data_IF_596800512231
#
_entry.id   IF_596800512231
#
_cell.length_a   1.000
_cell.length_b   1.000
_cell.length_c   1.000
_cell.angle_alpha   90.00
_cell.angle_beta   90.00
_cell.angle_gamma   90.00
#
_symmetry.space_group_name_H-M   'P 1'
#
loop_
_entity.id
_entity.type
_entity.pdbx_description
1 polymer ?
#
# COMPACT_ATOMS: atom_id res chain seq x y z
N UNK A 1 -3.58 17.78 -26.02
CA UNK A 1 -4.37 16.30 -26.14
C UNK A 1 -3.10 15.53 -26.19
N UNK A 2 -1.76 14.89 -27.08
CA UNK A 2 -1.15 14.18 -27.15
C UNK A 2 -0.14 13.97 -25.96
N UNK A 3 0.21 14.71 -25.12
CA UNK A 3 0.65 14.82 -23.78
C UNK A 3 0.00 14.09 -22.88
N UNK A 4 -1.52 14.11 -22.86
CA UNK A 4 -2.59 13.53 -21.77
C UNK A 4 -2.65 12.33 -22.06
N UNK A 5 -2.41 11.62 -23.57
CA UNK A 5 -2.90 10.59 -24.22
C UNK A 5 -1.40 9.62 -23.70
N UNK A 6 -0.17 10.21 -23.63
CA UNK A 6 0.92 9.41 -23.63
C UNK A 6 0.86 9.31 -21.69
N UNK A 7 0.33 10.25 -21.27
CA UNK A 7 0.52 9.92 -19.73
C UNK A 7 -0.63 9.02 -19.48
N UNK A 8 -1.52 9.07 -20.11
CA UNK A 8 -2.72 7.83 -19.18
C UNK A 8 -2.13 6.57 -19.89
N UNK A 9 -1.20 6.16 -21.26
CA UNK A 9 -0.95 5.14 -21.34
C UNK A 9 0.68 4.85 -20.65
N UNK A 10 1.70 5.24 -20.27
CA UNK A 10 2.28 5.21 -19.71
C UNK A 10 1.93 4.60 -18.10
N UNK A 11 0.72 4.92 -17.78
CA UNK A 11 -0.10 4.97 -16.38
C UNK A 11 -0.91 3.59 -16.23
N UNK A 12 -1.49 3.27 -17.59
CA UNK A 12 -2.09 2.05 -18.15
C UNK A 12 -1.14 1.02 -18.30
N UNK A 13 0.26 1.27 -18.68
CA UNK A 13 1.30 -0.04 -18.55
C UNK A 13 2.04 0.08 -17.45
N UNK A 14 2.06 1.11 -16.50
CA UNK A 14 2.75 0.81 -15.57
C UNK A 14 1.53 -0.30 -14.40
N UNK A 15 0.29 0.22 -14.37
CA UNK A 15 -0.76 -0.78 -13.74
C UNK A 15 -0.78 -2.10 -14.05
N UNK A 16 -0.65 -1.98 -15.48
CA UNK A 16 -0.90 -3.85 -15.81
C UNK A 16 0.44 -4.75 -15.60
N UNK A 17 1.56 -3.70 -15.87
CA UNK A 17 3.02 -4.30 -15.34
C UNK A 17 2.67 -4.74 -13.42
N UNK A 18 2.54 -3.86 -12.94
CA UNK A 18 2.03 -3.70 -11.36
C UNK A 18 0.89 -5.15 -10.74
N UNK A 19 -0.01 -5.51 -11.50
CA UNK A 19 -0.57 -6.41 -11.84
C UNK A 19 -0.28 -7.92 -12.19
N UNK A 20 0.70 -7.63 -13.16
CA UNK A 20 1.05 -8.54 -14.06
C UNK A 20 2.19 -9.24 -12.42
N UNK A 21 3.22 -8.71 -12.32
CA UNK A 21 4.22 -8.89 -11.22
C UNK A 21 4.09 -9.45 -10.01
N UNK A 22 2.70 -8.69 -9.63
CA UNK A 22 1.87 -9.20 -8.04
C UNK A 22 1.02 -10.47 -8.19
N UNK A 23 0.75 -10.71 -9.75
CA UNK A 23 -0.10 -12.10 -10.06
C UNK A 23 0.98 -12.97 -10.01
N UNK A 24 2.06 -13.10 -10.55
CA UNK A 24 3.32 -14.26 -10.47
C UNK A 24 4.01 -14.14 -9.59
N UNK A 25 4.46 -12.83 -8.63
CA UNK A 25 5.17 -13.21 -7.31
C UNK A 25 4.00 -13.76 -6.25
N UNK A 26 2.63 -13.50 -6.25
CA UNK A 26 1.89 -14.23 -5.40
C UNK A 26 1.91 -16.01 -5.53
N UNK A 27 1.57 -15.90 -6.78
CA UNK A 27 1.57 -17.04 -7.38
C UNK A 27 2.76 -18.50 -6.61
N UNK A 28 3.98 -17.36 -6.92
CA UNK A 28 4.95 -18.05 -6.47
C UNK A 28 5.48 -18.10 -5.03
N UNK A 29 4.83 -17.45 -4.20
CA UNK A 29 5.23 -16.68 -2.72
C UNK A 29 4.02 -17.61 -2.05
N UNK A 30 2.85 -17.67 -2.75
CA UNK A 30 2.09 -18.93 -2.39
C UNK A 30 2.17 -20.28 -2.26
N UNK A 31 3.08 -20.75 -3.22
CA UNK A 31 3.41 -22.27 -3.85
C UNK A 31 3.43 -23.00 -2.20
N UNK A 32 3.87 -24.10 -2.00
CA UNK A 32 3.85 -25.12 -1.31
C UNK A 32 5.72 -25.42 -0.94
N UNK A 33 6.05 -25.49 -2.15
CA UNK A 33 7.50 -25.14 -1.87
C UNK A 33 8.34 -23.55 -1.52
N UNK A 34 7.85 -22.55 -1.58
CA UNK A 34 8.18 -21.14 -1.35
C UNK A 34 8.58 -20.76 0.37
N UNK A 35 9.95 -20.67 0.22
CA UNK A 35 10.57 -20.28 1.63
C UNK A 35 9.97 -19.60 2.40
N UNK A 36 9.05 -18.60 1.53
CA UNK A 36 8.60 -17.20 1.89
C UNK A 36 6.99 -17.39 2.36
N UNK A 37 6.51 -18.91 1.84
CA UNK A 37 4.87 -18.97 2.52
C UNK A 37 5.68 -19.48 4.03
N UNK A 38 4.19 -18.92 4.76
CA UNK A 38 4.18 -19.49 5.96
C UNK A 38 2.76 -19.90 6.10
N UNK A 39 2.61 -20.97 6.75
CA UNK A 39 0.69 -21.79 7.28
C UNK A 39 0.63 -20.92 8.50
N UNK A 40 -0.75 -20.13 7.95
CA UNK A 40 -1.68 -19.05 8.70
C UNK A 40 -2.21 -20.31 9.45
N UNK A 41 -2.24 -20.28 10.36
CA UNK A 41 -2.98 -21.22 11.35
C UNK A 41 -4.58 -20.57 12.02
N UNK A 42 -5.22 -21.29 12.03
CA UNK A 42 -6.61 -20.35 12.33
C UNK A 42 -6.59 -20.19 14.06
N UNK A 43 -6.72 -19.04 14.27
CA UNK A 43 -7.02 -18.99 15.46
C UNK A 43 -8.43 -17.99 16.05
N UNK A 44 -7.99 -17.46 17.35
CA UNK A 44 -9.67 -17.35 17.80
C UNK A 44 -10.30 -16.06 17.33
N UNK A 45 -9.12 -15.51 16.00
CA UNK A 45 -10.30 -14.48 15.87
C UNK A 45 -9.45 -14.30 14.10
N UNK A 46 -10.05 -15.74 13.42
CA UNK A 46 -9.46 -15.96 11.98
C UNK A 46 -10.94 -16.34 11.86
N UNK A 47 -11.50 -15.61 10.86
CA UNK A 47 -12.54 -16.29 10.64
C UNK A 47 -12.78 -17.29 9.33
N UNK A 48 -11.17 -17.56 9.25
CA UNK A 48 -11.20 -18.86 8.08
C UNK A 48 -11.07 -20.35 9.06
N UNK A 49 -11.42 -21.00 8.82
CA UNK A 49 -11.34 -22.37 9.18
C UNK A 49 -10.03 -23.47 9.09
N UNK A 50 -9.40 -23.45 8.15
CA UNK A 50 -8.75 -24.23 6.90
C UNK A 50 -7.49 -22.88 7.18
N UNK A 51 -6.29 -24.38 7.50
CA UNK A 51 -4.96 -23.46 7.34
C UNK A 51 -4.81 -23.06 6.47
N UNK A 52 -4.02 -21.71 5.61
CA UNK A 52 -3.75 -21.20 4.53
C UNK A 52 -3.01 -20.75 4.59
N UNK A 53 -2.03 -20.50 2.91
CA UNK A 53 -0.94 -20.11 2.56
C UNK A 53 -0.54 -18.87 2.67
N UNK A 54 0.38 -18.16 3.67
CA UNK A 54 0.50 -16.50 4.01
C UNK A 54 1.20 -16.26 3.43
N UNK A 55 1.93 -14.49 3.12
CA UNK A 55 2.97 -14.01 2.51
C UNK A 55 2.82 -13.71 1.10
N UNK A 56 1.41 -13.42 -0.07
CA UNK A 56 1.09 -13.02 -0.74
C UNK A 56 1.15 -11.61 -1.06
N UNK A 57 1.27 -10.92 0.44
CA UNK A 57 1.73 -9.36 0.64
C UNK A 57 2.58 -9.18 -0.49
N UNK A 58 3.77 -9.82 -0.43
CA UNK A 58 4.94 -10.04 -1.17
C UNK A 58 4.56 -9.14 -2.81
N UNK A 59 3.73 -10.14 -3.39
CA UNK A 59 3.67 -9.79 -5.05
C UNK A 59 3.18 -8.48 -4.63
N UNK A 60 2.22 -7.83 -3.86
CA UNK A 60 1.57 -6.41 -3.69
C UNK A 60 2.96 -5.46 -3.86
N UNK A 61 3.59 -5.77 -2.90
CA UNK A 61 5.14 -4.87 -2.52
C UNK A 61 5.40 -4.92 -3.84
N UNK A 62 5.90 -5.99 -4.31
CA UNK A 62 7.20 -5.89 -5.72
C UNK A 62 6.21 -5.74 -7.13
N UNK A 63 4.99 -5.66 -6.93
CA UNK A 63 4.25 -5.54 -8.33
C UNK A 63 3.72 -4.07 -8.13
N UNK A 64 3.91 -3.40 -7.00
CA UNK A 64 3.37 -2.04 -6.86
C UNK A 64 4.84 -1.06 -7.11
N UNK A 65 5.93 -1.70 -6.67
CA UNK A 65 7.33 -1.22 -6.93
C UNK A 65 7.60 -1.68 -8.76
N UNK A 66 7.49 -2.24 -8.75
CA UNK A 66 7.59 -2.35 -10.35
C UNK A 66 6.84 -1.09 -11.11
N UNK A 67 5.49 -0.98 -10.96
CA UNK A 67 4.84 -0.44 -11.65
C UNK A 67 5.54 1.03 -11.25
N UNK A 68 5.30 1.20 -10.07
CA UNK A 68 6.19 2.42 -9.69
C UNK A 68 7.35 2.65 -10.37
N UNK A 69 8.53 2.24 -10.56
CA UNK A 69 9.53 2.69 -11.07
C UNK A 69 9.28 2.75 -12.84
N UNK A 70 8.61 2.05 -13.06
CA UNK A 70 8.08 2.20 -14.42
C UNK A 70 7.37 3.75 -14.88
N UNK A 71 6.76 4.15 -13.89
CA UNK A 71 5.37 4.88 -13.75
C UNK A 71 6.44 6.40 -13.76
N UNK A 72 7.45 6.60 -12.63
CA UNK A 72 7.98 7.93 -12.26
C UNK A 72 9.36 7.73 -13.07
N UNK A 73 9.73 6.68 -13.13
CA UNK A 73 11.61 6.30 -13.11
C UNK A 73 12.26 6.17 -11.91
N UNK A 74 13.59 5.38 -12.24
CA UNK A 74 13.91 4.94 -11.10
C UNK A 74 14.54 6.30 -10.49
N UNK A 75 15.12 7.08 -11.27
CA UNK A 75 16.19 8.05 -10.32
C UNK A 75 14.88 8.97 -9.44
N UNK A 76 13.82 8.88 -9.93
CA UNK A 76 12.84 10.07 -9.06
C UNK A 76 12.29 8.79 -7.94
N UNK A 77 12.43 7.85 -7.79
CA UNK A 77 12.71 6.90 -6.44
C UNK A 77 12.83 7.42 -5.35
N UNK A 78 14.19 8.29 -5.42
CA UNK A 78 14.56 8.98 -4.20
C UNK A 78 13.94 10.57 -3.73
N UNK A 79 12.94 10.80 -4.60
CA UNK A 79 12.08 11.75 -4.33
C UNK A 79 11.22 11.86 -3.05
N UNK A 80 10.39 12.51 -2.86
CA UNK A 80 9.30 12.55 -1.75
C UNK A 80 8.49 11.40 -2.39
N UNK A 81 8.26 11.28 -3.51
CA UNK A 81 7.33 9.47 -3.54
C UNK A 81 8.64 8.59 -3.83
N UNK A 82 9.79 8.41 -3.20
CA UNK A 82 11.07 7.19 -3.01
C UNK A 82 10.46 7.36 -1.49
N UNK A 83 10.08 8.17 -0.57
CA UNK A 83 10.15 8.19 0.74
C UNK A 83 8.91 7.20 1.25
N UNK A 84 7.53 7.17 0.57
CA UNK A 84 6.71 6.38 0.69
C UNK A 84 6.56 4.83 0.22
N UNK A 85 7.28 4.86 -0.97
CA UNK A 85 7.92 3.50 -1.42
C UNK A 85 8.88 2.75 -0.26
N UNK A 86 9.86 3.64 0.04
CA UNK A 86 10.75 3.49 1.23
C UNK A 86 10.02 3.02 2.42
N UNK A 87 9.05 3.61 2.78
CA UNK A 87 7.88 3.42 4.16
C UNK A 87 7.49 2.12 3.91
N UNK A 88 6.48 2.02 2.53
CA UNK A 88 5.86 0.76 2.19
C UNK A 88 6.80 -0.47 2.78
N UNK A 89 8.35 -0.54 2.12
CA UNK A 89 9.08 -1.56 2.34
C UNK A 89 9.56 -2.22 3.03
N UNK A 90 9.51 -0.63 4.43
CA UNK A 90 9.87 -1.44 5.87
C UNK A 90 8.66 -2.04 6.63
N UNK A 91 7.35 -1.40 6.59
CA UNK A 91 6.30 -2.28 6.76
C UNK A 91 6.04 -3.14 5.98
N UNK A 92 6.10 -3.66 5.19
CA UNK A 92 6.27 -4.37 4.11
C UNK A 92 7.48 -6.08 5.00
N UNK A 93 8.03 -5.53 5.27
CA UNK A 93 9.15 -6.49 6.03
C UNK A 93 9.06 -6.20 7.69
N UNK A 94 8.57 -5.59 8.44
CA UNK A 94 7.83 -5.58 9.81
C UNK A 94 6.51 -6.43 9.79
N UNK A 95 5.98 -6.47 8.86
CA UNK A 95 4.84 -7.24 8.62
C UNK A 95 4.96 -8.58 8.67
N UNK A 96 5.77 -9.01 7.74
CA UNK A 96 6.96 -10.17 7.30
C UNK A 96 7.17 -10.99 8.28
N UNK A 97 7.98 -10.39 9.08
CA UNK A 97 8.14 -10.77 10.47
C UNK A 97 7.25 -10.68 11.32
N UNK A 98 6.72 -10.21 11.50
CA UNK A 98 5.20 -10.03 12.53
C UNK A 98 4.63 -11.39 12.53
N UNK A 99 4.33 -12.13 10.83
CA UNK A 99 3.19 -13.29 10.80
C UNK A 99 4.29 -14.46 10.97
N UNK A 100 5.58 -14.08 11.20
CA UNK A 100 6.92 -15.43 11.82
C UNK A 100 7.08 -15.58 12.90
N UNK A 101 6.84 -14.40 14.12
CA UNK A 101 7.28 -14.24 14.90
C UNK A 101 6.37 -13.80 16.21
N UNK A 102 5.39 -13.15 15.49
CA UNK A 102 4.04 -12.46 16.40
C UNK A 102 4.84 -11.55 17.08
N UNK A 103 5.06 -9.96 16.66
CA UNK A 103 5.50 -9.15 17.46
C UNK A 103 5.09 -8.39 18.61
N UNK A 104 5.42 -8.31 19.20
CA UNK A 104 4.74 -7.25 20.72
C UNK A 104 4.47 -6.04 20.24
N UNK A 105 3.09 -5.42 20.70
CA UNK A 105 2.18 -4.65 20.58
C UNK A 105 3.32 -3.30 20.88
N UNK A 106 4.48 -2.89 21.48
CA UNK A 106 5.07 -1.97 21.20
C UNK A 106 6.28 -1.69 20.08
N UNK A 107 6.52 -2.88 19.66
CA UNK A 107 7.80 -2.79 18.81
C UNK A 107 6.67 -2.71 17.38
N UNK A 108 5.81 -3.14 17.56
CA UNK A 108 4.43 -2.64 15.85
C UNK A 108 4.46 -1.24 15.89
N UNK A 109 4.27 -0.54 17.36
CA UNK A 109 3.88 0.79 17.35
C UNK A 109 5.32 1.68 16.99
N UNK A 110 6.62 0.94 17.56
CA UNK A 110 7.67 1.92 17.56
C UNK A 110 8.13 2.14 16.17
N UNK A 111 8.00 0.68 15.28
CA UNK A 111 8.23 0.38 13.63
C UNK A 111 6.88 1.77 12.91
N UNK A 112 5.75 1.73 13.15
CA UNK A 112 4.91 2.10 12.68
C UNK A 112 5.23 3.99 12.75
N UNK A 113 5.40 4.36 13.96
CA UNK A 113 5.78 5.85 14.48
C UNK A 113 6.98 6.05 13.71
N UNK A 114 8.23 5.18 13.35
CA UNK A 114 9.66 5.25 12.67
C UNK A 114 9.24 6.17 11.20
N UNK A 115 8.36 4.84 10.88
CA UNK A 115 8.03 5.46 9.75
C UNK A 115 6.87 6.37 9.08
N UNK A 116 5.98 6.58 10.03
CA UNK A 116 4.96 7.96 10.31
C UNK A 116 6.25 9.08 10.06
N UNK A 117 7.22 9.22 11.07
CA UNK A 117 8.13 10.51 11.35
C UNK A 117 8.35 10.61 10.02
N UNK A 118 9.42 9.23 9.08
CA UNK A 118 10.13 9.71 8.26
C UNK A 118 9.35 9.94 6.71
N UNK A 119 8.33 9.61 7.05
CA UNK A 119 7.11 10.57 5.56
C UNK A 119 7.06 11.89 5.94
N UNK A 120 6.99 12.23 7.24
CA UNK A 120 6.42 13.67 8.12
C UNK A 120 7.74 14.64 7.74
N UNK A 121 9.25 13.56 7.76
CA UNK A 121 9.96 14.60 7.50
C UNK A 121 10.24 14.67 5.93
N UNK A 122 9.87 13.75 5.16
CA UNK A 122 9.88 13.83 3.62
C UNK A 122 9.19 14.91 3.26
N UNK A 123 8.69 15.77 4.05
CA UNK A 123 7.43 16.89 4.13
C UNK A 123 6.21 16.29 3.24
N UNK A 124 6.18 15.26 3.29
CA UNK A 124 4.12 14.40 3.16
C UNK A 124 3.52 14.79 4.56
N UNK A 125 3.09 15.63 4.68
CA UNK A 125 1.84 15.99 5.91
C UNK A 125 0.44 16.49 5.17
N UNK A 126 -0.30 15.80 6.38
CA UNK A 126 -1.38 16.24 6.16
C UNK A 126 -1.94 17.59 6.43
N UNK A 127 -2.12 19.01 5.86
CA UNK A 127 -1.64 20.44 6.08
C UNK A 127 -2.95 20.98 6.43
N UNK A 128 -4.04 20.43 6.35
CA UNK A 128 -5.19 20.61 6.22
C UNK A 128 -6.39 19.74 6.47
N UNK A 129 -7.59 20.09 6.17
CA UNK A 129 -9.21 19.98 5.25
C UNK A 129 -9.63 20.83 4.66
N UNK A 130 -10.38 20.20 3.37
CA UNK A 130 -11.53 20.86 3.44
C UNK A 130 -12.69 21.01 3.74
N UNK A 131 -13.57 21.25 3.67
CA UNK A 131 -14.93 21.11 4.42
C UNK A 131 -15.69 22.19 3.63
N UNK A 132 -16.39 21.92 2.72
CA UNK A 132 -17.09 22.57 1.63
C UNK A 132 -15.84 23.62 0.99
N UNK A 133 -16.53 25.29 1.18
CA UNK A 133 -16.08 26.11 0.39
C UNK A 133 -14.77 26.79 1.25
N UNK A 134 -14.78 25.88 2.84
CA UNK A 134 -13.89 26.19 3.47
C UNK A 134 -12.57 25.63 3.81
N UNK A 135 -11.21 26.21 4.41
CA UNK A 135 -10.32 25.26 4.04
C UNK A 135 -9.83 25.80 5.67
N UNK A 136 -9.88 24.48 6.39
CA UNK A 136 -9.23 24.57 7.56
C UNK A 136 -7.76 23.90 7.79
N UNK A 137 -6.49 25.04 8.11
CA UNK A 137 -5.17 24.40 8.12
C UNK A 137 -4.45 23.93 9.46
N UNK A 138 -3.99 22.86 9.10
CA UNK A 138 -3.49 22.70 10.55
C UNK A 138 -1.94 23.19 10.95
N UNK A 139 -2.02 24.09 12.15
CA UNK A 139 -0.41 24.72 12.51
C UNK A 139 0.11 23.74 11.99
N UNK A 140 2.10 23.78 12.60
CA UNK A 140 2.82 22.91 11.65
C UNK A 140 2.73 21.56 13.22
N UNK A 141 2.54 21.56 13.86
CA UNK A 141 3.07 20.81 15.35
C UNK A 141 1.33 20.21 15.02
N UNK A 142 0.25 20.78 15.01
CA UNK A 142 -0.93 19.95 14.71
C UNK A 142 -0.79 18.98 13.44
N UNK A 143 -0.29 19.53 12.15
CA UNK A 143 -0.01 18.94 10.92
C UNK A 143 0.91 17.69 11.16
N UNK A 144 1.71 17.62 12.08
CA UNK A 144 2.70 16.49 12.36
C UNK A 144 1.87 15.16 13.21
N UNK A 145 1.07 16.22 14.36
CA UNK A 145 0.69 14.73 15.00
C UNK A 145 -0.74 14.63 13.99
N UNK A 146 -1.83 15.12 13.67
CA UNK A 146 -2.72 14.43 13.24
C UNK A 146 -2.15 13.55 11.89
N UNK A 147 -0.86 13.98 10.99
CA UNK A 147 -0.39 13.03 9.79
C UNK A 147 0.16 11.61 10.63
N UNK A 148 0.86 12.00 11.78
CA UNK A 148 1.10 10.52 12.49
C UNK A 148 0.15 9.67 13.30
N UNK A 149 -0.83 10.14 13.60
CA UNK A 149 -1.93 9.45 14.08
C UNK A 149 -2.85 8.46 12.50
N UNK A 150 -3.04 9.82 11.54
CA UNK A 150 -3.57 8.96 10.75
C UNK A 150 -2.52 7.84 9.95
N UNK A 151 -1.50 7.83 9.75
CA UNK A 151 -0.97 6.73 9.13
C UNK A 151 -1.04 5.72 10.03
N UNK A 152 -0.44 5.97 11.63
CA UNK A 152 -0.75 4.59 12.15
C UNK A 152 -1.77 3.98 12.66
N UNK A 153 -2.78 4.83 12.61
CA UNK A 153 -4.21 4.33 12.24
C UNK A 153 -4.60 3.33 10.94
N UNK A 154 -4.36 3.91 10.44
CA UNK A 154 -4.34 3.40 8.80
C UNK A 154 -3.62 1.79 8.81
N UNK A 155 -2.32 1.97 9.12
CA UNK A 155 -1.72 0.54 9.19
C UNK A 155 -2.27 -0.42 10.03
N UNK A 156 -2.57 0.25 11.40
CA UNK A 156 -3.30 -0.78 12.07
C UNK A 156 -4.75 -1.26 11.71
N UNK A 157 -5.44 -0.23 10.94
CA UNK A 157 -6.74 -0.32 10.53
C UNK A 157 -6.75 -1.71 9.12
N UNK A 158 -5.92 -1.80 8.14
CA UNK A 158 -5.66 -2.66 7.56
C UNK A 158 -5.21 -4.49 7.79
N UNK A 159 -4.63 -3.95 8.77
CA UNK A 159 -3.85 -5.05 9.53
C UNK A 159 -5.10 -5.92 10.32
N UNK A 160 -5.89 -4.87 10.67
CA UNK A 160 -7.35 -5.91 11.32
C UNK A 160 -8.68 -5.86 9.95
N UNK A 161 -8.34 -5.13 8.90
CA UNK A 161 -9.65 -5.50 8.26
C UNK A 161 -8.70 -7.30 7.54
N UNK A 162 -7.24 -7.64 7.59
CA UNK A 162 -6.98 -8.71 6.94
C UNK A 162 -7.54 -9.88 7.62
N UNK A 163 -8.27 -9.88 8.36
CA UNK A 163 -8.59 -11.12 9.44
C UNK A 163 -10.27 -12.29 8.26
N UNK A 164 -10.25 -11.59 7.45
CA UNK A 164 -11.59 -12.12 6.35
C UNK A 164 -10.26 -12.35 4.92
N UNK A 165 -11.09 -13.75 4.46
CA UNK A 165 -10.54 -13.65 2.91
C UNK A 165 -10.77 -12.51 2.13
N UNK A 166 -9.69 -12.11 1.32
CA UNK A 166 -10.46 -11.24 0.26
C UNK A 166 -10.89 -9.88 0.74
N UNK A 167 -11.27 -9.51 1.98
CA UNK A 167 -11.29 -8.52 2.45
C UNK A 167 -10.38 -7.09 2.19
N UNK A 168 -9.15 -6.72 2.83
CA UNK A 168 -8.44 -6.35 3.10
C UNK A 168 -8.07 -5.57 1.54
N UNK A 169 -7.53 -6.78 0.67
CA UNK A 169 -7.02 -6.83 -0.94
C UNK A 169 -8.49 -5.94 -1.71
N UNK A 170 -9.92 -6.62 -1.46
CA UNK A 170 -10.98 -6.01 -2.15
C UNK A 170 -10.74 -3.99 -1.88
N UNK A 171 -10.61 -4.08 -0.62
CA UNK A 171 -11.01 -2.77 -0.20
C UNK A 171 -9.57 -1.44 -0.50
N UNK A 172 -8.63 -2.24 -1.05
CA UNK A 172 -7.68 -1.75 -1.26
C UNK A 172 -7.80 -1.22 -3.12
N UNK A 173 -8.28 -2.29 -3.15
CA UNK A 173 -9.21 -1.80 -4.44
C UNK A 173 -9.87 -1.23 -5.05
N UNK A 174 -10.69 -1.11 -4.67
CA UNK A 174 -11.73 -0.27 -4.69
C UNK A 174 -11.27 1.48 -4.16
N UNK A 175 -10.70 1.23 -2.91
CA UNK A 175 -10.79 2.42 -2.37
C UNK A 175 -9.05 3.34 -3.24
N UNK A 176 -8.09 2.70 -3.50
CA UNK A 176 -7.41 3.25 -4.84
C UNK A 176 -7.73 3.18 -5.82
N UNK A 177 -8.79 2.56 -6.44
CA UNK A 177 -8.85 2.95 -7.54
C UNK A 177 -9.97 3.65 -7.52
N UNK A 178 -10.74 4.26 -6.62
CA UNK A 178 -11.42 5.45 -6.01
C UNK A 178 -10.52 6.73 -6.15
N UNK A 179 -9.59 6.72 -5.77
CA UNK A 179 -8.71 7.68 -5.53
C UNK A 179 -8.39 8.33 -6.68
N UNK A 180 -7.67 7.19 -7.52
CA UNK A 180 -7.14 7.20 -8.78
C UNK A 180 -7.54 7.95 -9.55
N UNK A 181 -9.25 7.52 -9.91
CA UNK A 181 -10.05 8.07 -10.34
C UNK A 181 -10.10 9.72 -10.15
N UNK A 182 -10.37 9.90 -8.63
CA UNK A 182 -10.35 11.56 -7.98
C UNK A 182 -9.47 12.22 -8.68
N UNK A 183 -7.78 11.48 -8.36
CA UNK A 183 -6.53 12.18 -8.88
C UNK A 183 -6.93 12.46 -10.44
N UNK A 184 -7.05 11.83 -11.70
CA UNK A 184 -7.73 11.90 -12.52
C UNK A 184 -8.62 12.98 -12.84
N UNK A 185 -9.60 12.96 -12.63
CA UNK A 185 -10.59 14.24 -12.57
C UNK A 185 -9.94 15.67 -12.06
N UNK A 186 -9.01 15.83 -11.39
CA UNK A 186 -8.25 16.44 -10.53
C UNK A 186 -7.26 17.28 -11.29
N UNK A 187 -7.06 16.51 -12.44
CA UNK A 187 -5.68 16.44 -13.41
C UNK A 187 -4.07 16.51 -12.52
N UNK A 188 -4.24 15.52 -11.66
CA UNK A 188 -3.25 15.13 -10.71
C UNK A 188 -2.77 13.61 -10.77
N UNK A 189 -1.91 13.76 -12.31
CA UNK A 189 -1.75 12.21 -12.67
C UNK A 189 -0.51 11.74 -11.66
N UNK A 190 -0.01 12.44 -11.04
CA UNK A 190 0.84 11.76 -10.04
C UNK A 190 0.34 10.50 -9.08
N UNK A 191 -0.71 11.64 -8.55
CA UNK A 191 -1.41 10.83 -7.40
C UNK A 191 -2.36 9.51 -8.10
N UNK A 192 -3.09 9.99 -9.15
CA UNK A 192 -3.54 9.28 -10.12
C UNK A 192 -3.31 7.99 -10.68
N UNK A 193 -1.87 7.78 -10.94
CA UNK A 193 -0.66 6.94 -11.31
C UNK A 193 -0.51 5.74 -9.87
N UNK A 194 0.03 6.59 -8.91
CA UNK A 194 0.18 5.91 -8.06
C UNK A 194 -1.02 4.72 -7.57
N UNK A 195 -2.10 5.72 -7.20
CA UNK A 195 -3.05 4.52 -6.46
C UNK A 195 -3.54 3.84 -7.34
N UNK A 196 -3.89 3.94 -9.04
CA UNK A 196 -4.17 3.16 -9.88
C UNK A 196 -3.03 1.47 -9.89
N UNK A 197 -1.69 2.08 -9.63
CA UNK A 197 -0.80 0.91 -9.24
C UNK A 197 -0.91 0.16 -7.96
N UNK A 198 -1.52 0.89 -7.08
CA UNK A 198 -1.61 0.14 -6.02
C UNK A 198 -2.55 -0.51 -6.02
N UNK A 199 -3.85 -0.03 -6.90
CA UNK A 199 -5.66 -0.78 -6.77
C UNK A 199 -4.84 -1.85 -7.31
N UNK A 200 -4.18 -2.12 -8.91
CA UNK A 200 -3.43 -2.93 -10.10
C UNK A 200 -2.32 -4.13 -9.20
N UNK A 201 -2.06 -3.58 -8.41
CA UNK A 201 -0.84 -4.63 -7.36
C UNK A 201 -1.51 -5.29 -6.58
N UNK A 202 -2.67 -4.77 -5.91
CA UNK A 202 -3.67 -5.32 -4.98
C UNK A 202 -4.46 -6.13 -5.91
N UNK A 203 -4.89 -6.08 -6.64
CA UNK A 203 -5.97 -7.10 -7.93
C UNK A 203 -5.23 -8.42 -8.12
N UNK A 204 -3.95 -8.16 -8.03
CA UNK A 204 -3.13 -9.18 -8.84
C UNK A 204 -3.14 -10.57 -7.19
N UNK A 205 -2.76 -9.83 -6.43
CA UNK A 205 -2.69 -10.65 -5.22
C UNK A 205 -4.17 -11.17 -4.94
N UNK A 206 -4.96 -10.37 -5.01
CA UNK A 206 -6.60 -11.17 -4.55
C UNK A 206 -7.05 -12.46 -5.48
N UNK A 207 -6.54 -13.02 -6.43
CA UNK A 207 -7.12 -13.82 -7.34
C UNK A 207 -6.57 -15.06 -6.68
N UNK A 208 -5.68 -14.91 -5.60
CA UNK A 208 -5.25 -16.41 -4.68
C UNK A 208 -5.85 -15.73 -3.23
N UNK A 209 -6.47 -14.75 -2.98
CA UNK A 209 -6.57 -14.54 -1.21
C UNK A 209 -8.06 -14.62 -1.37
N UNK A 210 -9.31 -16.11 -1.19
CA UNK A 210 -10.11 -16.47 -1.63
C UNK A 210 -10.34 -18.37 -1.20
#
# INVERSE_FOLDING_TARGET
>A
MRQLVAMMDIIGMASMLAFIVAFFVARLSLSPESRLTHADIPNHRSLHVQVTPSGGGIGIVLGGFAGGVMFVGFDTLFSSVGWLFTAGVLLALAGYIDDRRALDAPVRLVIQTTVAVGVILAGLSLTGMSLGDSIFQFPGLLASIVTGLFIIWMINLYNFMDGMDGLAATMAIVGFGALGWLGFVHGDDMFAGTAWILSSSSLGFLVFNF
#
